data_IF_472350996622
#
_entry.id   IF_472350996622
#
_cell.length_a   1.000
_cell.length_b   1.000
_cell.length_c   1.000
_cell.angle_alpha   90.00
_cell.angle_beta   90.00
_cell.angle_gamma   90.00
#
_symmetry.space_group_name_H-M   'P 1'
#
loop_
_entity.id
_entity.type
_entity.pdbx_description
1 polymer ?
#
# COMPACT_ATOMS: atom_id res chain seq x y z
N UNK A 1 1.99 10.01 -6.43
CA UNK A 1 1.85 11.32 -6.66
C UNK A 1 2.80 12.55 -7.77
N UNK A 2 3.79 12.49 -7.35
CA UNK A 2 5.17 13.75 -7.61
C UNK A 2 5.41 13.62 -9.01
N UNK A 3 5.15 12.59 -9.53
CA UNK A 3 5.73 11.63 -10.90
C UNK A 3 4.87 12.15 -11.99
N UNK A 4 3.13 12.72 -11.25
CA UNK A 4 2.16 12.96 -12.02
C UNK A 4 1.59 14.15 -11.81
N UNK A 5 2.43 15.30 -11.41
CA UNK A 5 1.85 16.54 -10.88
C UNK A 5 1.12 16.80 -9.94
N UNK A 6 0.60 16.16 -8.97
CA UNK A 6 -0.33 16.35 -8.23
C UNK A 6 0.34 17.13 -7.21
N UNK A 7 1.20 16.74 -6.48
CA UNK A 7 2.60 17.71 -5.95
C UNK A 7 3.72 18.02 -6.59
N UNK A 8 4.78 18.68 -6.05
CA UNK A 8 5.70 19.19 -6.59
C UNK A 8 6.18 18.26 -7.01
N UNK A 9 6.82 18.45 -8.73
CA UNK A 9 7.64 16.98 -9.36
C UNK A 9 9.17 17.03 -8.30
N UNK A 10 9.53 17.86 -8.12
CA UNK A 10 11.27 17.27 -7.55
C UNK A 10 10.86 16.92 -5.61
N UNK A 11 9.83 16.94 -5.44
CA UNK A 11 9.05 16.51 -4.20
C UNK A 11 9.58 17.16 -3.30
N UNK A 12 9.94 18.40 -3.33
CA UNK A 12 10.92 19.38 -2.29
C UNK A 12 9.53 20.33 -1.95
N UNK A 13 10.08 20.85 -0.86
CA UNK A 13 9.20 22.17 -0.27
C UNK A 13 7.56 21.86 0.45
N UNK A 14 6.95 20.72 0.19
CA UNK A 14 5.74 20.60 0.56
C UNK A 14 5.14 20.57 2.07
N UNK A 15 4.22 21.38 1.68
CA UNK A 15 2.92 21.72 2.79
C UNK A 15 1.88 19.82 3.31
N UNK A 16 1.35 20.41 4.59
CA UNK A 16 0.68 19.09 4.73
C UNK A 16 -0.68 19.28 3.81
N UNK A 17 -0.90 20.94 3.68
CA UNK A 17 -2.06 20.98 2.52
C UNK A 17 -2.13 20.40 1.01
N UNK A 18 -1.04 20.75 0.60
CA UNK A 18 -0.58 20.56 -0.89
C UNK A 18 -0.42 18.90 -0.95
N UNK A 19 0.24 18.02 0.30
CA UNK A 19 -0.34 16.48 0.14
C UNK A 19 -1.35 15.92 0.19
N UNK A 20 -2.44 16.69 0.99
CA UNK A 20 -3.95 16.15 1.63
C UNK A 20 -4.55 17.16 0.02
N UNK A 21 -4.40 17.93 -0.61
CA UNK A 21 -4.96 17.92 -1.95
C UNK A 21 -4.80 16.79 -3.01
N UNK A 22 -3.04 16.61 -3.21
CA UNK A 22 -2.72 16.07 -3.96
C UNK A 22 -3.42 14.56 -3.89
N UNK A 23 -3.71 14.10 -2.46
CA UNK A 23 -3.66 12.89 -2.07
C UNK A 23 -5.88 12.42 -2.57
N UNK A 24 -6.39 13.73 -2.36
CA UNK A 24 -7.66 14.03 -3.04
C UNK A 24 -8.27 13.94 -4.26
N UNK A 25 -6.93 14.78 -4.97
CA UNK A 25 -7.13 14.54 -6.58
C UNK A 25 -6.65 13.71 -7.33
N UNK A 26 -5.24 12.98 -6.58
CA UNK A 26 -4.89 12.11 -7.51
C UNK A 26 -5.24 10.46 -7.55
N UNK A 27 -5.88 10.26 -6.04
CA UNK A 27 -6.34 9.10 -5.45
C UNK A 27 -8.35 9.47 -5.69
N UNK A 28 -8.69 9.85 -5.11
CA UNK A 28 -10.19 10.32 -5.16
C UNK A 28 -10.58 9.91 -2.95
N UNK A 29 -9.21 10.59 -2.29
CA UNK A 29 -9.35 10.52 -0.72
C UNK A 29 -10.43 10.95 -0.51
N UNK A 30 -11.37 11.00 0.87
CA UNK A 30 -12.03 12.00 1.34
C UNK A 30 -11.27 12.93 1.81
N UNK A 31 -11.79 14.17 2.22
CA UNK A 31 -11.13 15.38 3.02
C UNK A 31 -10.53 15.19 3.93
N UNK A 32 -11.36 14.14 5.08
CA UNK A 32 -10.84 13.99 6.14
C UNK A 32 -9.71 13.03 6.22
N UNK A 33 -9.88 11.88 5.00
CA UNK A 33 -8.98 10.39 4.97
C UNK A 33 -8.04 11.63 4.88
N UNK A 34 -7.41 12.37 3.54
CA UNK A 34 -6.08 13.23 2.71
C UNK A 34 -5.60 14.50 4.52
N UNK A 35 -6.69 14.59 4.96
CA UNK A 35 -5.98 15.86 6.20
C UNK A 35 -5.09 14.65 7.33
N UNK A 36 -6.22 13.73 7.67
CA UNK A 36 -5.57 12.81 8.80
C UNK A 36 -4.24 12.39 8.26
N UNK A 37 -3.77 11.79 7.35
CA UNK A 37 -2.69 11.24 6.69
C UNK A 37 -1.76 12.50 6.42
N UNK A 38 -2.36 13.66 6.03
CA UNK A 38 -1.26 14.60 5.46
C UNK A 38 -1.01 15.12 6.65
N UNK A 39 -1.68 15.96 7.62
CA UNK A 39 -1.54 16.23 8.61
C UNK A 39 -0.93 15.86 10.07
N UNK A 40 -1.33 14.55 10.11
CA UNK A 40 -1.05 13.73 11.18
C UNK A 40 0.06 13.38 10.82
N UNK A 41 0.70 12.97 9.30
CA UNK A 41 2.08 12.47 9.06
C UNK A 41 3.28 13.56 9.82
N UNK A 42 2.84 14.49 8.62
CA UNK A 42 3.45 15.94 9.02
C UNK A 42 4.04 16.06 10.38
N UNK A 43 2.85 16.48 11.37
CA UNK A 43 2.97 16.12 12.94
C UNK A 43 3.61 15.01 13.67
N UNK A 44 4.05 13.85 13.25
CA UNK A 44 4.46 12.59 13.72
C UNK A 44 5.92 12.82 13.24
N UNK A 45 6.05 13.23 11.57
CA UNK A 45 7.72 13.36 11.04
C UNK A 45 8.42 14.33 11.63
N UNK A 46 7.75 16.14 12.04
CA UNK A 46 8.26 17.11 12.27
C UNK A 46 8.18 18.10 13.74
N UNK A 47 6.95 17.59 13.89
CA UNK A 47 6.52 17.88 15.13
C UNK A 47 5.58 19.08 14.97
N UNK A 48 5.44 19.42 13.62
CA UNK A 48 4.08 20.59 13.34
C UNK A 48 3.64 21.00 12.15
N UNK A 49 2.50 20.76 11.85
CA UNK A 49 2.05 20.60 10.63
C UNK A 49 2.10 21.95 9.42
N UNK A 50 3.02 22.92 10.24
CA UNK A 50 3.19 24.19 9.48
C UNK A 50 4.83 24.18 8.58
N UNK A 51 5.36 23.11 8.98
CA UNK A 51 6.62 22.97 8.64
C UNK A 51 6.85 22.86 7.50
N UNK A 52 7.56 22.61 6.35
CA UNK A 52 7.60 22.51 5.19
C UNK A 52 8.32 20.84 5.02
N UNK A 53 8.19 19.98 4.01
CA UNK A 53 9.04 18.50 3.66
C UNK A 53 9.13 18.51 2.78
N UNK A 54 10.90 17.52 2.33
CA UNK A 54 11.10 17.30 0.99
C UNK A 54 10.48 15.93 1.30
N UNK A 55 10.15 15.15 -0.02
CA UNK A 55 9.70 13.93 0.04
C UNK A 55 10.35 12.61 0.66
N UNK A 56 11.92 13.09 0.59
CA UNK A 56 12.95 12.03 1.47
C UNK A 56 12.98 12.36 3.16
N UNK A 57 12.36 12.93 3.69
CA UNK A 57 11.83 12.95 4.90
C UNK A 57 10.86 12.54 5.37
N UNK A 58 10.00 12.02 5.05
CA UNK A 58 8.87 10.83 5.15
C UNK A 58 9.92 9.57 5.72
N UNK A 59 11.17 8.99 5.00
CA UNK A 59 11.38 7.83 5.36
C UNK A 59 12.74 7.83 6.60
N UNK A 60 11.91 9.03 7.42
CA UNK A 60 12.20 9.35 8.70
C UNK A 60 12.20 7.93 9.64
N UNK A 61 13.51 7.26 10.31
CA UNK A 61 12.86 6.20 11.04
C UNK A 61 12.24 5.97 12.22
N UNK A 62 11.10 4.84 12.63
CA UNK A 62 10.64 5.23 14.00
C UNK A 62 8.91 6.29 13.60
N UNK A 63 9.14 7.20 12.79
CA UNK A 63 7.78 7.63 12.68
C UNK A 63 6.70 7.37 11.91
N UNK A 64 6.99 7.21 10.58
CA UNK A 64 5.59 7.31 9.73
C UNK A 64 6.23 6.03 8.87
N UNK A 65 7.29 6.21 8.90
CA UNK A 65 8.56 4.80 8.29
C UNK A 65 8.48 3.70 9.17
N UNK A 66 8.54 2.14 9.17
CA UNK A 66 8.91 1.28 10.31
C UNK A 66 9.45 -0.05 8.92
N UNK A 67 10.10 -0.76 9.77
CA UNK A 67 10.79 -2.07 9.16
C UNK A 67 9.32 -2.74 8.80
N UNK A 68 9.66 -3.39 7.93
CA UNK A 68 9.03 -5.16 7.23
C UNK A 68 8.17 -4.73 6.56
N UNK A 69 8.48 -2.85 5.45
CA UNK A 69 8.09 -2.66 4.20
C UNK A 69 7.62 -3.54 3.33
N UNK A 70 6.74 -3.61 2.59
CA UNK A 70 6.44 -4.39 1.74
C UNK A 70 7.52 -4.56 0.16
N UNK A 71 8.09 -3.43 0.15
CA UNK A 71 8.85 -3.07 -1.01
C UNK A 71 10.39 -2.64 -1.09
N UNK A 72 10.22 -2.23 0.16
CA UNK A 72 11.31 -1.33 0.67
C UNK A 72 12.75 -1.93 2.21
N UNK A 73 13.58 -2.10 2.16
CA UNK A 73 14.33 -2.87 2.73
C UNK A 73 13.92 -1.86 4.61
N UNK A 74 14.47 -2.78 5.62
CA UNK A 74 14.57 -2.03 6.52
C UNK A 74 15.63 -0.83 7.14
N UNK A 75 15.26 -0.22 7.71
CA UNK A 75 16.29 1.42 8.02
C UNK A 75 17.89 -0.11 8.73
N UNK A 76 18.72 0.29 7.94
CA UNK A 76 20.00 -0.03 8.57
C UNK A 76 20.72 0.46 9.92
N UNK A 77 21.32 -0.25 10.90
CA UNK A 77 21.27 0.17 12.04
C UNK A 77 22.37 1.41 12.42
N UNK A 78 22.11 2.19 12.97
CA UNK A 78 22.89 3.58 12.84
C UNK A 78 22.12 4.47 11.84
N UNK A 79 21.13 4.17 11.31
CA UNK A 79 20.87 4.97 10.01
C UNK A 79 19.49 5.61 10.63
N UNK A 80 19.51 7.16 10.29
CA UNK A 80 18.20 7.84 11.22
C UNK A 80 17.00 7.64 9.81
N UNK A 81 17.24 7.27 8.57
CA UNK A 81 16.25 7.58 7.01
C UNK A 81 16.67 5.68 6.76
N UNK A 82 15.39 5.13 6.12
CA UNK A 82 15.14 3.80 5.47
C UNK A 82 15.85 4.38 4.20
N UNK A 83 16.50 3.44 3.37
CA UNK A 83 16.61 2.79 2.05
C UNK A 83 15.28 3.84 1.32
N UNK A 84 15.26 4.57 0.05
CA UNK A 84 13.99 4.56 -0.22
C UNK A 84 13.93 3.97 -1.70
N UNK A 85 15.02 2.99 -2.32
CA UNK A 85 14.98 2.48 -3.02
C UNK A 85 13.73 1.51 -3.32
N UNK A 86 13.03 1.16 -4.28
CA UNK A 86 12.12 0.22 -4.27
C UNK A 86 13.02 -1.11 -4.49
N UNK A 87 12.88 -2.41 -4.07
CA UNK A 87 13.53 -3.34 -4.51
C UNK A 87 12.26 -4.43 -5.22
N UNK A 88 12.87 -4.56 -6.67
CA UNK A 88 11.66 -5.13 -7.45
C UNK A 88 11.66 -6.98 -7.50
N UNK A 89 12.45 -7.40 -6.71
CA UNK A 89 12.24 -8.91 -5.91
C UNK A 89 11.67 -8.65 -4.96
N UNK A 90 11.19 -7.57 -4.28
CA UNK A 90 10.09 -7.94 -2.91
C UNK A 90 8.78 -7.29 -3.58
N UNK A 91 8.96 -6.62 -4.57
CA UNK A 91 7.88 -6.63 -5.70
C UNK A 91 7.15 -8.00 -6.36
N UNK A 92 8.37 -8.23 -6.77
CA UNK A 92 7.59 -9.73 -7.24
C UNK A 92 7.49 -10.70 -6.21
N UNK A 93 8.03 -11.07 -5.02
CA UNK A 93 7.40 -11.65 -4.00
C UNK A 93 6.32 -11.18 -4.03
N UNK A 94 5.70 -9.59 -3.80
CA UNK A 94 4.55 -9.63 -3.30
C UNK A 94 3.41 -10.03 -4.33
N UNK A 95 3.99 -10.22 -5.40
CA UNK A 95 2.58 -10.65 -6.32
C UNK A 95 2.56 -12.07 -6.62
N UNK A 96 3.98 -12.53 -5.82
CA UNK A 96 3.94 -14.03 -5.93
C UNK A 96 3.22 -14.96 -4.48
N UNK A 97 2.63 -13.94 -4.07
CA UNK A 97 1.86 -14.06 -2.40
C UNK A 97 0.48 -14.27 -2.94
N UNK A 98 -0.10 -13.83 -4.24
CA UNK A 98 -1.24 -13.72 -4.65
C UNK A 98 -1.63 -15.23 -4.74
N UNK A 99 -3.13 -15.60 -4.82
CA UNK A 99 -3.87 -16.90 -5.01
C UNK A 99 -4.78 -16.72 -5.97
N UNK A 100 -4.70 -16.89 -7.02
CA UNK A 100 -6.00 -16.61 -8.14
C UNK A 100 -7.10 -17.79 -7.65
N UNK A 101 -8.20 -17.24 -7.56
CA UNK A 101 -9.58 -18.21 -7.91
C UNK A 101 -9.57 -19.18 -8.83
N UNK A 102 -10.37 -20.67 -8.77
CA UNK A 102 -10.71 -21.43 -9.81
C UNK A 102 -10.64 -20.52 -10.72
N UNK A 103 -11.78 -19.72 -11.12
CA UNK A 103 -12.47 -19.02 -12.34
C UNK A 103 -11.13 -18.39 -13.13
N UNK A 104 -10.42 -17.51 -12.00
CA UNK A 104 -9.54 -16.26 -12.44
C UNK A 104 -7.88 -17.48 -12.88
N UNK A 105 -7.92 -19.02 -12.40
CA UNK A 105 -7.15 -19.74 -13.19
C UNK A 105 -7.78 -20.46 -14.45
N UNK A 106 -8.95 -20.56 -14.44
CA UNK A 106 -9.37 -21.13 -15.90
C UNK A 106 -9.62 -19.84 -16.92
N UNK A 107 -9.73 -18.32 -16.52
CA UNK A 107 -9.31 -17.50 -17.36
C UNK A 107 -8.53 -17.30 -17.77
N UNK A 108 -7.48 -17.72 -17.33
CA UNK A 108 -5.86 -17.60 -17.73
C UNK A 108 -5.80 -18.58 -18.43
N UNK A 109 -6.12 -19.59 -18.95
CA UNK A 109 -5.77 -20.78 -19.54
C UNK A 109 -6.80 -20.91 -20.73
N UNK A 110 -7.80 -19.81 -20.72
CA UNK A 110 -8.85 -19.59 -21.47
C UNK A 110 -8.31 -18.43 -22.36
N UNK A 111 -7.26 -17.53 -22.31
CA UNK A 111 -6.77 -16.79 -22.72
C UNK A 111 -5.42 -16.74 -23.44
N UNK A 112 -5.46 -16.28 -24.57
CA UNK A 112 -4.07 -16.30 -25.48
C UNK A 112 -3.29 -15.29 -24.15
N UNK A 113 -2.10 -15.60 -24.02
CA UNK A 113 -0.92 -14.75 -23.29
C UNK A 113 -1.29 -13.33 -24.19
N UNK A 114 -1.57 -12.41 -23.38
CA UNK A 114 -2.15 -11.18 -23.60
C UNK A 114 -3.28 -10.16 -23.18
N UNK A 115 -3.92 -11.59 -23.23
CA UNK A 115 -5.88 -10.45 -22.95
C UNK A 115 -5.58 -10.50 -21.48
N UNK A 116 -7.27 -9.47 -20.91
CA UNK A 116 -7.39 -8.82 -19.74
C UNK A 116 -7.14 -9.91 -18.76
N UNK A 117 -7.10 -10.87 -18.92
CA UNK A 117 -7.11 -11.71 -17.47
C UNK A 117 -6.54 -10.78 -16.11
N UNK A 118 -7.42 -10.41 -15.47
CA UNK A 118 -7.11 -9.79 -13.88
C UNK A 118 -7.41 -10.79 -13.27
N UNK A 119 -6.23 -10.86 -12.45
CA UNK A 119 -6.11 -11.70 -11.04
C UNK A 119 -6.61 -10.79 -10.25
N UNK A 120 -6.82 -11.13 -9.02
CA UNK A 120 -7.07 -9.86 -7.89
C UNK A 120 -6.12 -10.20 -7.08
N UNK A 121 -5.58 -9.01 -6.25
CA UNK A 121 -5.35 -8.66 -5.01
C UNK A 121 -6.19 -8.68 -3.89
N UNK A 122 -6.36 -9.28 -2.89
CA UNK A 122 -7.05 -9.08 -2.03
C UNK A 122 -6.80 -8.96 -0.38
N UNK A 123 -7.43 -9.33 1.01
CA UNK A 123 -6.95 -8.74 1.86
C UNK A 123 -6.55 -10.24 2.60
N UNK A 124 -6.68 -11.63 2.03
CA UNK A 124 -6.11 -12.28 1.82
C UNK A 124 -4.75 -12.33 1.30
N UNK A 125 -4.70 -12.23 0.26
CA UNK A 125 -3.11 -12.05 -0.36
C UNK A 125 -2.30 -11.07 0.12
N UNK A 126 -2.76 -9.91 0.30
CA UNK A 126 -2.00 -8.83 1.57
C UNK A 126 -1.66 -9.77 2.37
N UNK A 127 -2.28 -10.29 3.32
CA UNK A 127 -2.15 -11.21 4.89
C UNK A 127 -1.02 -11.59 4.69
N UNK A 128 -0.92 -12.73 3.61
CA UNK A 128 0.25 -13.40 3.13
C UNK A 128 1.55 -12.72 2.96
N UNK A 129 1.46 -11.81 2.69
CA UNK A 129 2.52 -11.12 2.26
C UNK A 129 3.15 -10.07 3.33
N UNK A 130 2.30 -10.07 4.21
CA UNK A 130 2.13 -9.54 5.38
C UNK A 130 2.93 -10.42 6.54
N UNK A 131 2.42 -11.80 6.54
CA UNK A 131 2.99 -12.63 7.50
C UNK A 131 4.61 -13.19 7.01
N UNK A 132 4.57 -13.20 5.44
CA UNK A 132 6.13 -13.38 5.30
C UNK A 132 6.78 -12.35 5.67
N UNK A 133 6.28 -11.03 5.50
CA UNK A 133 7.64 -10.35 5.35
C UNK A 133 8.19 -9.43 7.16
N UNK A 134 6.81 -9.83 7.93
CA UNK A 134 7.21 -10.10 9.28
C UNK A 134 8.15 -10.76 9.32
N UNK A 135 8.16 -12.00 9.06
CA UNK A 135 9.07 -13.26 9.48
C UNK A 135 10.53 -13.35 8.90
N UNK A 136 10.90 -12.39 7.56
CA UNK A 136 11.54 -12.03 7.12
C UNK A 136 12.46 -10.84 8.03
N UNK A 137 11.44 -10.25 8.67
CA UNK A 137 12.35 -8.70 8.96
C UNK A 137 12.74 -8.63 10.84
N UNK A 138 12.88 -7.90 10.98
CA UNK A 138 12.81 -7.81 12.53
C UNK A 138 11.33 -7.23 12.85
N UNK A 139 11.33 -8.20 14.07
CA UNK A 139 9.49 -7.98 14.69
C UNK A 139 9.46 -6.91 15.14
N UNK A 140 8.05 -6.06 14.62
CA UNK A 140 7.21 -5.13 14.39
C UNK A 140 6.55 -4.93 15.24
N UNK A 141 6.29 -3.41 16.33
CA UNK A 141 5.75 -3.18 17.30
C UNK A 141 3.99 -3.21 17.12
N UNK A 142 2.99 -3.10 17.89
CA UNK A 142 2.11 -3.41 17.27
C UNK A 142 1.02 -2.57 16.88
N UNK A 143 2.00 -0.84 17.08
CA UNK A 143 1.28 -0.08 16.27
C UNK A 143 1.80 0.01 14.90
N UNK A 144 3.17 -0.34 14.53
CA UNK A 144 3.87 -0.33 13.25
C UNK A 144 3.25 -1.87 12.48
N UNK A 145 2.51 -2.62 13.00
CA UNK A 145 1.70 -3.78 12.54
C UNK A 145 0.54 -3.23 11.78
N UNK A 146 -0.13 -1.85 12.89
CA UNK A 146 -1.28 -1.67 12.28
C UNK A 146 -1.12 -0.36 11.26
N UNK A 147 -0.01 0.59 11.23
CA UNK A 147 0.09 1.24 10.37
C UNK A 147 0.27 0.51 9.00
N UNK A 148 1.28 -0.48 8.96
CA UNK A 148 1.63 -1.38 7.55
C UNK A 148 0.39 -1.89 7.00
N UNK A 149 -0.72 -2.24 7.73
CA UNK A 149 -2.26 -3.24 7.40
C UNK A 149 -2.65 -1.99 6.71
N UNK A 150 -2.76 -0.91 7.38
CA UNK A 150 -3.59 0.69 7.06
C UNK A 150 -3.08 0.35 5.62
N UNK A 151 -2.34 1.07 5.02
CA UNK A 151 -1.83 1.54 3.89
C UNK A 151 -1.74 1.06 3.33
N UNK A 152 -2.03 -1.10 2.75
CA UNK A 152 -2.49 -2.02 2.45
C UNK A 152 -4.10 -1.95 2.08
N UNK A 153 -4.80 -1.53 3.28
CA UNK A 153 -6.39 -1.03 3.21
C UNK A 153 -6.58 0.32 2.55
N UNK A 154 -5.95 1.17 2.75
CA UNK A 154 -5.99 2.24 1.61
C UNK A 154 -6.20 1.97 0.02
N UNK A 155 -4.89 1.72 -0.23
CA UNK A 155 -4.62 1.06 -1.79
C UNK A 155 -5.65 -0.09 -2.49
N UNK A 156 -6.12 -1.13 -1.43
CA UNK A 156 -6.99 -2.20 -1.69
C UNK A 156 -8.73 -1.40 -1.91
N UNK A 157 -8.73 -0.41 -1.43
CA UNK A 157 -9.76 0.57 -1.30
C UNK A 157 -9.61 1.36 -2.68
N UNK A 158 -8.77 2.16 -2.97
CA UNK A 158 -8.00 2.93 -4.45
C UNK A 158 -8.40 2.50 -5.64
N UNK A 159 -7.96 1.26 -5.71
CA UNK A 159 -7.93 0.34 -6.71
C UNK A 159 -8.44 -1.08 -7.04
N UNK A 160 -9.67 -0.95 -5.87
CA UNK A 160 -10.99 -1.94 -6.08
C UNK A 160 -11.73 -2.56 -7.16
N UNK A 161 -11.54 -3.24 -7.76
CA UNK A 161 -12.34 -3.53 -9.06
C UNK A 161 -13.19 -5.16 -8.58
N UNK A 162 -14.26 -5.39 -9.17
CA UNK A 162 -15.29 -6.40 -8.95
C UNK A 162 -15.76 -7.06 -9.49
N UNK A 163 -15.44 -9.01 -10.16
CA UNK A 163 -15.14 -9.57 -10.99
C UNK A 163 -16.53 -10.79 -9.99
N UNK A 164 -17.13 -11.36 -11.34
CA UNK A 164 -18.18 -12.35 -10.59
C UNK A 164 -17.62 -13.05 -9.00
N UNK A 165 -16.49 -13.32 -9.41
CA UNK A 165 -16.17 -14.11 -8.22
C UNK A 165 -14.88 -14.08 -7.27
N UNK A 166 -14.76 -12.93 -7.23
CA UNK A 166 -13.44 -12.03 -6.70
C UNK A 166 -13.73 -10.64 -6.59
N UNK A 167 -13.46 -9.83 -5.54
CA UNK A 167 -13.31 -8.67 -5.31
C UNK A 167 -11.77 -8.08 -4.67
N UNK A 168 -10.95 -7.45 -5.37
CA UNK A 168 -9.38 -7.20 -5.23
C UNK A 168 -8.54 -6.07 -6.20
N UNK A 169 -7.25 -5.86 -5.78
CA UNK A 169 -6.61 -5.32 -7.10
C UNK A 169 -6.58 -5.98 -8.23
N UNK A 170 -6.08 -5.40 -9.44
CA UNK A 170 -5.52 -5.81 -10.56
C UNK A 170 -4.39 -6.00 -10.11
N UNK A 171 -3.49 -7.28 -10.28
CA UNK A 171 -1.94 -7.78 -10.13
C UNK A 171 -1.21 -6.53 -10.51
N UNK A 172 -1.63 -6.30 -11.70
CA UNK A 172 -1.02 -5.41 -13.06
C UNK A 172 -0.65 -4.05 -12.80
N UNK A 173 -2.00 -4.13 -12.13
CA UNK A 173 -2.28 -2.29 -11.66
C UNK A 173 -1.29 -2.21 -9.99
N UNK A 174 -1.21 -2.97 -9.05
CA UNK A 174 -0.48 -3.36 -7.76
C UNK A 174 1.15 -3.59 -8.28
N UNK A 175 1.46 -4.07 -9.54
CA UNK A 175 2.72 -4.02 -9.51
C UNK A 175 3.27 -2.64 -10.07
N UNK A 176 2.58 -2.39 -11.12
CA UNK A 176 3.05 -0.95 -11.89
C UNK A 176 3.58 0.02 -10.37
N UNK A 177 2.28 0.01 -9.98
CA UNK A 177 1.86 1.00 -9.48
C UNK A 177 3.06 1.10 -8.24
N UNK A 178 3.17 -0.06 -7.41
CA UNK A 178 4.30 -0.09 -6.43
C UNK A 178 5.40 -0.25 -6.80
N UNK A 179 5.84 -0.61 -8.09
CA UNK A 179 6.97 -1.10 -8.73
C UNK A 179 7.79 0.06 -9.68
N UNK A 180 7.08 0.88 -10.30
CA UNK A 180 7.45 2.01 -11.00
C UNK A 180 6.68 3.24 -10.62
N UNK A 181 5.89 3.45 -9.47
CA UNK A 181 5.56 4.58 -8.79
C UNK A 181 4.41 5.41 -9.76
N UNK A 182 4.14 4.67 -10.74
CA UNK A 182 3.22 5.17 -11.90
C UNK A 182 1.46 4.67 -11.88
N UNK A 183 0.30 5.61 -11.67
CA UNK A 183 -0.31 5.40 -12.17
C UNK A 183 -1.05 4.04 -13.25
N UNK A 184 -1.97 3.10 -12.81
CA UNK A 184 -2.28 2.24 -14.05
C UNK A 184 -2.58 3.00 -15.11
N UNK A 185 -2.56 2.63 -16.50
CA UNK A 185 -2.92 3.84 -17.76
C UNK A 185 -4.32 3.20 -18.10
N UNK A 186 -4.76 4.53 -18.23
CA UNK A 186 -6.17 5.03 -17.91
C UNK A 186 -7.16 5.32 -16.60
N UNK A 187 -6.18 4.83 -15.83
CA UNK A 187 -7.18 4.75 -14.12
C UNK A 187 -7.92 5.75 -14.18
N UNK A 188 -9.19 6.14 -13.61
CA UNK A 188 -9.66 6.97 -12.65
C UNK A 188 -10.32 6.61 -11.42
N UNK A 189 -10.08 7.17 -10.57
CA UNK A 189 -11.14 6.66 -9.55
C UNK A 189 -13.00 6.85 -9.78
N UNK A 190 -13.32 5.41 -9.09
CA UNK A 190 -14.55 5.24 -9.36
C UNK A 190 -15.57 5.68 -8.41
N UNK A 191 -14.89 5.81 -7.03
CA UNK A 191 -15.45 6.01 -5.86
C UNK A 191 -14.33 6.93 -4.89
N UNK A 192 -15.20 7.36 -3.80
CA UNK A 192 -14.25 8.49 -3.26
C UNK A 192 -14.35 7.19 -2.01
N UNK A 193 -12.41 7.61 -1.56
CA UNK A 193 -12.14 6.13 -0.49
C UNK A 193 -12.04 6.69 0.67
N UNK A 194 -13.12 7.02 1.43
CA UNK A 194 -12.80 7.58 2.98
C UNK A 194 -12.19 6.18 4.06
N UNK A 195 -12.21 7.06 5.04
CA UNK A 195 -11.85 6.36 6.57
C UNK A 195 -12.63 5.23 6.89
N UNK A 196 -13.69 5.24 6.90
CA UNK A 196 -14.34 3.87 7.12
C UNK A 196 -14.05 3.03 6.26
N UNK A 197 -14.17 3.03 4.92
CA UNK A 197 -13.70 2.11 4.43
C UNK A 197 -11.83 1.56 4.41
N UNK A 198 -11.12 2.42 4.87
CA UNK A 198 -10.05 1.62 5.23
C UNK A 198 -10.01 1.27 6.75
N UNK A 199 -10.94 1.24 7.33
CA UNK A 199 -11.00 0.60 8.88
C UNK A 199 -11.98 -0.51 8.68
N UNK A 200 -12.52 -0.86 7.21
CA UNK A 200 -13.58 -2.21 7.64
C UNK A 200 -12.00 -2.86 6.44
N UNK A 201 -11.45 -2.68 5.82
CA UNK A 201 -10.43 -3.51 4.66
C UNK A 201 -9.07 -3.76 5.84
N UNK A 202 -8.53 -3.02 6.59
CA UNK A 202 -7.75 -3.25 7.93
C UNK A 202 -8.20 -4.04 8.74
N UNK A 203 -9.30 -4.52 9.25
CA UNK A 203 -10.02 -5.19 9.94
C UNK A 203 -10.22 -7.08 9.12
N UNK A 204 -10.05 -6.75 7.94
CA UNK A 204 -10.42 -7.67 6.86
C UNK A 204 -9.15 -8.41 7.17
N UNK A 205 -8.27 -7.55 6.59
CA UNK A 205 -6.54 -7.79 6.17
C UNK A 205 -6.44 -8.24 8.10
N UNK A 206 -6.77 -8.01 9.03
CA UNK A 206 -6.41 -8.40 10.57
C UNK A 206 -6.66 -9.90 10.62
N UNK A 207 -8.36 -9.94 10.29
CA UNK A 207 -8.94 -11.27 10.36
C UNK A 207 -8.12 -12.20 9.81
N UNK A 208 -7.66 -11.84 8.47
CA UNK A 208 -6.88 -12.91 7.54
C UNK A 208 -5.82 -13.19 8.02
N UNK A 209 -5.08 -12.49 8.35
CA UNK A 209 -3.83 -12.63 9.44
C UNK A 209 -3.83 -13.90 10.42
N UNK A 210 -5.07 -13.34 11.10
CA UNK A 210 -5.52 -14.26 12.74
C UNK A 210 -5.36 -15.76 11.81
N UNK A 211 -6.43 -15.58 11.03
CA UNK A 211 -6.65 -17.41 10.27
C UNK A 211 -5.56 -17.62 9.65
N UNK A 212 -4.49 -17.38 9.17
CA UNK A 212 -3.46 -17.94 8.61
C UNK A 212 -3.02 -18.60 9.52
N UNK A 213 -2.09 -17.54 10.75
CA UNK A 213 -1.51 -17.99 11.70
C UNK A 213 -2.08 -19.14 12.62
N UNK A 214 -3.39 -18.98 12.66
CA UNK A 214 -4.01 -20.04 13.64
C UNK A 214 -3.81 -21.61 12.35
N UNK A 215 -3.84 -21.50 10.78
CA UNK A 215 -3.67 -22.37 10.46
C UNK A 215 -2.09 -23.11 10.16
N UNK A 216 -1.51 -22.54 10.29
CA UNK A 216 0.31 -22.34 10.61
C UNK A 216 0.14 -23.42 12.07
N UNK A 217 -0.30 -22.47 13.16
CA UNK A 217 0.02 -23.42 14.03
C UNK A 217 -0.91 -24.78 14.52
N UNK A 218 -1.74 -25.17 13.39
CA UNK A 218 -2.33 -26.91 13.25
C UNK A 218 -1.28 -27.51 12.03
N UNK A 219 -0.41 -26.92 11.37
CA UNK A 219 0.01 -27.93 10.14
C UNK A 219 1.38 -28.70 11.09
#
# INVERSE_FOLDING_TARGET
>A
MANHGYINRDGKNLRAKDVSRGLQHCYNLSPFLAAFLSYGGFLAITGSFWKKIDLYGIGKHNRVEHDASLVHYDTPEGQEFAPIQIDHALVDKLIEDVRPSPQEVEAMKATPSGSDVRCLMNAEDVARARIRRENECRTLKSIQQNTARGEMAIILGVFEVKTASKTGVPVEWMKRWIGEERLPEGWKPTHVQGIFDVIKRNKSILAAIEKLRAEEAKA
#
